data_IF_650470213441
#
_entry.id   IF_650470213441
#
_cell.length_a   1.000
_cell.length_b   1.000
_cell.length_c   1.000
_cell.angle_alpha   90.00
_cell.angle_beta   90.00
_cell.angle_gamma   90.00
#
_symmetry.space_group_name_H-M   'P 1'
#
loop_
_entity.id
_entity.type
_entity.pdbx_description
1 polymer ?
#
# COMPACT_ATOMS: atom_id res chain seq x y z
N UNK A 1 -35.20 25.98 -35.43
CA UNK A 1 -34.84 25.14 -36.67
C UNK A 1 -33.22 25.96 -36.63
N UNK A 2 -32.24 24.92 -36.50
CA UNK A 2 -30.92 25.24 -36.96
C UNK A 2 -30.11 24.13 -36.63
N UNK A 3 -29.98 23.02 -37.43
CA UNK A 3 -29.29 21.91 -36.70
C UNK A 3 -27.65 22.20 -37.46
N UNK A 4 -26.64 22.05 -36.65
CA UNK A 4 -25.38 21.95 -37.22
C UNK A 4 -24.73 20.80 -36.47
N UNK A 5 -24.20 19.97 -37.12
CA UNK A 5 -23.83 18.63 -36.56
C UNK A 5 -22.23 19.52 -36.20
N UNK A 6 -21.58 18.37 -34.75
CA UNK A 6 -20.18 18.52 -34.96
C UNK A 6 -20.17 16.64 -34.46
N UNK A 7 -19.43 15.64 -35.46
CA UNK A 7 -19.65 14.49 -35.72
C UNK A 7 -18.34 14.58 -34.66
N UNK A 8 -18.47 13.68 -33.21
CA UNK A 8 -17.33 13.32 -33.12
C UNK A 8 -17.37 11.45 -33.51
N UNK A 9 -15.95 11.51 -33.13
CA UNK A 9 -15.45 9.74 -33.96
C UNK A 9 -16.03 8.77 -32.80
N UNK A 10 -16.49 7.66 -34.02
CA UNK A 10 -17.52 6.66 -33.55
C UNK A 10 -16.60 5.98 -33.68
N UNK A 11 -16.14 5.20 -32.15
CA UNK A 11 -15.63 3.83 -31.88
C UNK A 11 -16.55 2.91 -32.41
N UNK A 12 -16.30 2.19 -33.28
CA UNK A 12 -16.61 0.58 -33.08
C UNK A 12 -16.45 -0.09 -32.11
N UNK A 13 -18.06 -0.15 -31.99
CA UNK A 13 -17.63 -1.72 -31.13
C UNK A 13 -17.34 -2.97 -31.63
N UNK A 14 -16.36 -3.48 -31.12
CA UNK A 14 -15.88 -4.80 -31.80
C UNK A 14 -15.99 -5.86 -30.95
N UNK A 15 -16.94 -6.17 -30.78
CA UNK A 15 -17.09 -7.91 -29.86
C UNK A 15 -16.02 -8.79 -30.53
N UNK A 16 -15.02 -9.26 -29.07
CA UNK A 16 -14.13 -9.90 -29.04
C UNK A 16 -13.65 -10.43 -28.10
N UNK A 17 -14.01 -11.30 -27.80
CA UNK A 17 -13.90 -12.96 -26.96
C UNK A 17 -12.85 -13.00 -25.64
N UNK A 18 -13.62 -13.22 -24.45
CA UNK A 18 -13.28 -13.14 -23.59
C UNK A 18 -11.84 -13.92 -23.41
N UNK A 19 -10.62 -13.19 -22.98
CA UNK A 19 -9.70 -13.70 -22.29
C UNK A 19 -8.94 -13.19 -21.09
N UNK A 20 -8.88 -14.07 -20.18
CA UNK A 20 -8.76 -14.21 -19.06
C UNK A 20 -7.40 -12.88 -18.39
N UNK A 21 -8.16 -11.67 -18.08
CA UNK A 21 -6.90 -11.11 -17.82
C UNK A 21 -5.98 -11.54 -16.69
N UNK A 22 -4.63 -11.34 -17.19
CA UNK A 22 -3.73 -11.58 -16.39
C UNK A 22 -3.36 -11.03 -15.53
N UNK A 23 -4.35 -10.70 -14.10
CA UNK A 23 -3.94 -9.29 -13.29
C UNK A 23 -2.67 -9.96 -12.42
N UNK A 24 -2.13 -8.59 -12.51
CA UNK A 24 -0.69 -8.75 -12.12
C UNK A 24 0.49 -7.88 -12.79
N UNK A 25 0.08 -8.05 -13.86
CA UNK A 25 0.66 -7.50 -14.98
C UNK A 25 0.61 -5.96 -15.43
N UNK A 26 1.48 -5.21 -15.68
CA UNK A 26 0.66 -3.44 -16.05
C UNK A 26 1.50 -3.51 -17.00
N UNK A 27 0.38 -3.08 -18.55
CA UNK A 27 0.81 -2.46 -19.71
C UNK A 27 1.00 -1.76 -19.67
N UNK A 28 2.64 -1.11 -20.54
CA UNK A 28 3.14 -0.46 -20.83
C UNK A 28 1.80 0.98 -21.41
N UNK A 29 1.69 2.14 -20.16
CA UNK A 29 1.08 3.66 -20.43
C UNK A 29 1.58 4.37 -19.94
N UNK A 30 2.96 4.37 -20.83
CA UNK A 30 4.07 5.87 -20.76
C UNK A 30 3.06 6.75 -21.16
N UNK A 31 2.90 7.73 -20.17
CA UNK A 31 2.19 8.77 -20.85
C UNK A 31 3.08 9.52 -21.54
N UNK A 32 2.68 9.47 -22.70
CA UNK A 32 3.75 10.48 -23.94
C UNK A 32 3.45 12.07 -23.24
N UNK A 33 4.11 12.76 -23.12
CA UNK A 33 4.20 14.27 -23.32
C UNK A 33 4.34 14.90 -24.00
N UNK A 34 5.59 14.33 -25.72
CA UNK A 34 5.47 15.25 -26.17
C UNK A 34 3.80 15.61 -27.41
N UNK A 35 2.69 15.44 -27.22
CA UNK A 35 1.85 16.17 -28.08
C UNK A 35 1.29 17.02 -27.51
N UNK A 36 0.31 18.08 -28.46
CA UNK A 36 0.18 19.54 -27.85
C UNK A 36 -0.91 19.64 -26.43
N UNK A 37 -1.51 18.29 -26.46
CA UNK A 37 -2.29 18.33 -25.44
C UNK A 37 -1.75 17.57 -24.43
N UNK A 38 -1.41 17.88 -23.11
CA UNK A 38 -0.67 17.13 -22.20
C UNK A 38 -2.28 17.01 -21.73
N UNK A 39 -1.82 15.00 -20.84
CA UNK A 39 -2.95 14.41 -20.36
C UNK A 39 -3.01 15.16 -18.70
N UNK A 40 -4.27 15.75 -18.36
CA UNK A 40 -3.53 16.12 -17.15
C UNK A 40 -3.26 15.56 -16.24
N UNK A 41 -2.94 15.88 -15.20
CA UNK A 41 -2.24 15.00 -14.02
C UNK A 41 -3.54 14.47 -13.26
N UNK A 42 -3.79 13.40 -12.82
CA UNK A 42 -4.60 12.67 -12.34
C UNK A 42 -4.33 13.11 -10.78
N UNK A 43 -5.55 13.13 -9.84
CA UNK A 43 -5.57 13.41 -8.45
C UNK A 43 -4.25 12.72 -7.69
N UNK A 44 -4.33 11.53 -7.94
CA UNK A 44 -3.33 10.53 -7.26
C UNK A 44 -1.83 10.98 -8.05
N UNK A 45 -1.96 11.52 -9.11
CA UNK A 45 -0.80 12.13 -9.68
C UNK A 45 -0.30 13.27 -8.67
N UNK A 46 -1.03 13.78 -8.21
CA UNK A 46 -0.51 15.07 -6.92
C UNK A 46 0.19 14.33 -5.76
N UNK A 47 -0.74 13.37 -5.67
CA UNK A 47 0.31 12.84 -4.40
C UNK A 47 1.44 12.44 -4.61
N UNK A 48 1.68 11.67 -5.70
CA UNK A 48 2.63 10.44 -6.28
C UNK A 48 4.00 11.64 -6.40
N UNK A 49 3.48 12.87 -7.06
CA UNK A 49 4.40 14.56 -7.38
C UNK A 49 4.91 14.87 -5.89
N UNK A 50 4.37 14.71 -4.65
CA UNK A 50 5.02 15.45 -3.52
C UNK A 50 5.87 14.30 -2.99
N UNK A 51 5.10 12.90 -3.12
CA UNK A 51 6.41 11.92 -2.75
C UNK A 51 7.50 11.69 -3.43
N UNK A 52 7.26 12.42 -4.93
CA UNK A 52 8.64 11.89 -5.59
C UNK A 52 9.99 13.40 -5.44
N UNK A 53 9.33 14.26 -5.50
CA UNK A 53 9.61 15.74 -4.67
C UNK A 53 10.71 15.03 -3.22
N UNK A 54 9.82 14.58 -2.49
CA UNK A 54 10.70 14.29 -1.18
C UNK A 54 11.93 12.95 -1.66
N UNK A 55 11.74 12.34 -2.59
CA UNK A 55 12.49 11.00 -3.63
C UNK A 55 13.79 12.17 -3.72
N UNK A 56 13.82 12.67 -4.11
CA UNK A 56 14.49 13.75 -5.38
C UNK A 56 15.47 14.32 -3.65
N UNK A 57 14.64 14.99 -2.41
CA UNK A 57 15.39 15.12 -1.57
C UNK A 57 15.89 14.45 -0.81
N UNK A 58 15.90 12.65 -0.97
CA UNK A 58 16.32 12.43 -0.43
C UNK A 58 15.80 12.00 1.10
N UNK A 59 14.61 12.58 1.81
CA UNK A 59 13.46 12.17 2.41
C UNK A 59 13.72 11.15 3.32
N UNK A 60 13.12 10.73 4.73
CA UNK A 60 12.80 8.87 4.42
C UNK A 60 11.18 9.38 4.76
N UNK A 61 10.68 9.18 3.45
CA UNK A 61 9.36 9.20 3.36
C UNK A 61 8.74 8.06 2.67
N UNK A 62 7.64 7.64 3.44
CA UNK A 62 6.71 6.10 2.72
C UNK A 62 6.46 6.10 1.56
N UNK A 63 5.80 6.02 0.50
CA UNK A 63 4.36 5.88 -0.09
C UNK A 63 3.17 5.67 0.68
N UNK A 64 3.66 4.98 1.35
CA UNK A 64 2.49 4.43 2.45
C UNK A 64 2.10 5.86 3.88
N UNK A 65 2.90 6.44 3.90
CA UNK A 65 2.85 7.90 4.99
C UNK A 65 1.93 8.89 4.14
N UNK A 66 2.47 9.02 3.00
CA UNK A 66 1.74 10.18 1.74
C UNK A 66 0.23 9.77 1.54
N UNK A 67 -0.24 8.63 1.86
CA UNK A 67 -1.46 7.97 1.62
C UNK A 67 -2.14 8.01 2.81
N UNK A 68 -1.84 7.88 3.69
CA UNK A 68 -2.15 8.01 5.52
C UNK A 68 -2.75 9.15 5.80
N UNK A 69 -1.53 10.04 5.13
CA UNK A 69 -1.55 11.34 5.49
C UNK A 69 -3.22 12.01 4.62
N UNK A 70 -3.18 11.87 3.72
CA UNK A 70 -4.17 11.79 2.39
C UNK A 70 -5.79 11.35 2.98
N UNK A 71 -5.36 10.07 3.65
CA UNK A 71 -6.47 9.35 4.59
C UNK A 71 -7.06 10.45 5.14
N UNK A 72 -6.29 10.59 6.46
CA UNK A 72 -7.04 11.04 7.41
C UNK A 72 -7.06 12.49 7.74
N UNK A 73 -7.17 13.32 6.58
CA UNK A 73 -7.22 14.63 6.36
C UNK A 73 -6.18 15.20 7.11
N UNK A 74 -4.83 14.83 6.96
CA UNK A 74 -3.94 15.59 7.52
C UNK A 74 -2.98 16.38 6.47
N UNK A 75 -3.38 16.17 5.02
CA UNK A 75 -3.00 17.48 3.56
C UNK A 75 -4.37 17.51 3.18
N UNK A 76 -4.45 18.81 2.37
CA UNK A 76 -5.52 18.99 1.89
C UNK A 76 -5.94 18.41 0.28
N UNK A 77 -6.33 17.58 0.70
CA UNK A 77 -6.52 16.24 -0.38
C UNK A 77 -7.95 15.76 -0.21
N UNK A 78 -8.49 15.11 0.52
CA UNK A 78 -10.38 14.76 0.85
C UNK A 78 -11.13 16.09 0.29
N UNK A 79 -11.17 17.52 1.04
CA UNK A 79 -11.51 18.38 0.83
C UNK A 79 -10.79 19.66 -0.36
N UNK A 80 -9.76 19.32 -1.32
CA UNK A 80 -8.76 20.58 -1.56
C UNK A 80 -9.91 21.71 -2.38
N UNK A 81 -11.29 21.55 -2.81
CA UNK A 81 -12.29 22.35 -3.15
C UNK A 81 -12.06 23.67 -1.98
N UNK A 82 -12.10 23.16 -1.18
CA UNK A 82 -12.59 24.51 0.11
C UNK A 82 -11.37 25.11 0.23
N UNK A 83 -10.31 24.84 0.11
CA UNK A 83 -8.69 25.77 0.00
C UNK A 83 -8.81 26.58 -1.68
N UNK A 84 -9.87 26.33 -2.51
CA UNK A 84 -10.06 27.16 -3.76
C UNK A 84 -10.74 27.92 -3.52
N UNK A 85 -10.12 29.76 -3.65
CA UNK A 85 -11.28 30.42 -3.97
C UNK A 85 -12.12 30.60 -4.60
N UNK A 86 -13.46 31.12 -4.32
CA UNK A 86 -14.19 31.21 -4.55
C UNK A 86 -15.22 31.29 -5.98
N UNK A 87 -14.40 32.24 -6.43
CA UNK A 87 -14.15 32.78 -8.17
C UNK A 87 -13.43 32.27 -9.05
N UNK A 88 -12.92 31.32 -8.49
CA UNK A 88 -12.74 30.47 -9.02
C UNK A 88 -13.05 29.07 -9.18
N UNK A 89 -13.56 28.29 -7.72
CA UNK A 89 -14.78 27.56 -7.65
C UNK A 89 -15.76 27.29 -8.56
N UNK A 90 -16.76 28.82 -8.81
CA UNK A 90 -17.95 28.86 -9.37
C UNK A 90 -17.63 28.94 -10.83
N UNK A 91 -15.85 29.08 -11.28
CA UNK A 91 -15.79 28.93 -12.88
C UNK A 91 -15.30 27.44 -13.17
N UNK A 92 -15.29 26.52 -12.24
CA UNK A 92 -14.95 24.81 -12.47
C UNK A 92 -15.58 24.56 -12.72
N UNK A 93 -15.80 23.89 -13.93
CA UNK A 93 -16.45 22.50 -14.95
C UNK A 93 -16.39 21.43 -14.09
N UNK A 94 -17.65 20.65 -14.22
CA UNK A 94 -18.24 19.36 -13.20
C UNK A 94 -16.99 18.66 -12.66
N UNK A 95 -15.93 18.42 -13.87
CA UNK A 95 -15.62 17.37 -13.61
C UNK A 95 -13.86 18.10 -13.14
N UNK A 96 -13.60 19.26 -12.66
CA UNK A 96 -13.10 19.81 -11.71
C UNK A 96 -13.29 19.55 -10.22
N UNK A 97 -15.06 19.88 -10.22
CA UNK A 97 -15.22 19.90 -8.60
C UNK A 97 -15.12 18.02 -8.38
N UNK A 98 -15.47 17.48 -8.93
CA UNK A 98 -14.93 16.13 -8.58
C UNK A 98 -14.03 15.70 -8.36
N UNK A 99 -12.68 16.05 -9.12
CA UNK A 99 -11.45 15.84 -8.87
C UNK A 99 -10.70 16.35 -7.69
N UNK A 100 -11.26 17.67 -7.43
CA UNK A 100 -10.87 18.23 -5.93
C UNK A 100 -11.57 17.64 -5.06
N UNK A 101 -12.74 17.45 -4.89
CA UNK A 101 -13.20 16.83 -4.21
C UNK A 101 -13.03 14.87 -4.14
N UNK A 102 -11.88 14.75 -3.35
CA UNK A 102 -11.78 13.16 -3.06
C UNK A 102 -12.06 12.64 -2.01
N UNK A 103 -13.08 13.46 -1.19
CA UNK A 103 -13.52 12.38 0.04
C UNK A 103 -14.25 11.09 0.25
N UNK A 104 -14.80 11.19 -0.71
CA UNK A 104 -15.64 10.15 -1.70
C UNK A 104 -14.93 8.93 -2.42
N UNK A 105 -13.74 9.28 -2.74
CA UNK A 105 -12.86 8.45 -3.70
C UNK A 105 -12.16 7.06 -2.94
N UNK A 106 -12.14 6.41 -3.88
CA UNK A 106 -11.73 5.07 -3.46
C UNK A 106 -10.46 5.30 -3.08
N UNK A 107 -9.77 5.24 -1.97
CA UNK A 107 -8.48 4.65 -1.41
C UNK A 107 -8.15 3.35 -1.36
N UNK A 108 -8.35 2.25 -2.77
CA UNK A 108 -7.07 1.20 -2.80
C UNK A 108 -6.01 1.32 -2.29
N UNK A 109 -5.43 0.59 -1.54
CA UNK A 109 -4.10 0.60 -1.48
C UNK A 109 -3.04 -0.18 -2.82
N UNK A 110 -2.33 0.35 -3.43
CA UNK A 110 -1.13 0.61 -4.72
C UNK A 110 -1.89 1.46 -5.71
N UNK A 111 -2.94 2.06 -5.89
CA UNK A 111 -3.12 2.83 -7.27
C UNK A 111 -2.75 3.88 -6.98
N UNK A 112 -1.48 4.56 -5.75
CA UNK A 112 -0.41 5.32 -5.07
C UNK A 112 0.80 5.23 -5.69
N UNK A 113 1.02 3.63 -6.04
CA UNK A 113 1.99 3.04 -6.20
C UNK A 113 2.05 2.63 -8.10
N UNK A 114 1.31 2.70 -8.10
CA UNK A 114 0.91 2.77 -9.80
C UNK A 114 1.43 4.29 -10.02
N UNK A 115 0.93 5.01 -9.28
CA UNK A 115 0.75 6.61 -10.17
C UNK A 115 2.69 7.13 -9.60
N UNK A 116 3.12 6.44 -9.36
CA UNK A 116 4.44 6.99 -8.69
C UNK A 116 5.19 6.32 -9.77
N UNK A 117 4.65 5.17 -10.07
CA UNK A 117 5.74 4.17 -11.18
C UNK A 117 5.82 4.87 -12.44
N UNK A 118 4.66 4.94 -13.07
CA UNK A 118 3.87 5.59 -14.17
C UNK A 118 4.61 6.90 -14.60
N UNK A 119 4.57 8.03 -12.97
CA UNK A 119 5.54 9.39 -13.15
C UNK A 119 6.95 8.89 -13.21
N UNK A 120 7.61 8.25 -12.79
CA UNK A 120 8.59 7.73 -12.73
C UNK A 120 9.09 7.46 -14.48
N UNK A 121 8.46 6.72 -15.03
CA UNK A 121 8.38 6.18 -16.62
C UNK A 121 8.27 7.49 -17.43
N UNK A 122 6.92 8.56 -16.84
CA UNK A 122 7.00 9.59 -17.83
C UNK A 122 7.77 10.01 -17.69
N UNK A 123 8.54 10.79 -16.50
CA UNK A 123 9.65 11.43 -16.45
C UNK A 123 11.01 10.81 -16.96
N UNK A 124 11.56 9.77 -17.11
CA UNK A 124 12.29 8.92 -17.72
C UNK A 124 12.15 9.26 -18.85
N UNK A 125 11.18 8.86 -19.79
CA UNK A 125 10.53 8.44 -21.55
C UNK A 125 10.35 10.13 -22.30
N UNK A 126 9.86 10.72 -21.33
CA UNK A 126 9.88 12.06 -21.68
C UNK A 126 11.07 13.30 -21.89
N UNK A 127 11.51 13.25 -19.99
CA UNK A 127 12.64 14.42 -20.07
C UNK A 127 14.05 13.71 -19.82
N UNK A 128 14.07 11.99 -19.85
CA UNK A 128 15.58 11.72 -19.44
C UNK A 128 15.78 11.91 -18.00
N UNK A 129 14.82 12.18 -17.25
CA UNK A 129 14.80 12.12 -15.68
C UNK A 129 14.84 11.05 -15.03
N UNK A 130 16.44 10.64 -14.39
CA UNK A 130 16.08 9.31 -13.68
C UNK A 130 16.64 10.00 -11.68
N UNK A 131 15.41 9.01 -11.15
CA UNK A 131 14.99 9.45 -10.03
C UNK A 131 16.72 8.80 -9.24
N UNK A 132 17.08 9.52 -7.92
CA UNK A 132 17.82 8.95 -7.04
C UNK A 132 17.41 7.46 -6.63
N UNK A 133 18.36 6.41 -6.00
CA UNK A 133 17.85 5.12 -5.02
C UNK A 133 17.10 6.08 -3.86
N UNK A 134 15.55 5.03 -3.47
CA UNK A 134 15.39 5.82 -1.94
C UNK A 134 16.29 5.24 -1.30
N UNK A 135 15.94 6.21 0.45
CA UNK A 135 17.27 5.66 1.86
C UNK A 135 16.42 4.81 2.07
N UNK A 136 17.19 3.92 1.46
CA UNK A 136 16.46 2.33 1.83
C UNK A 136 16.76 1.99 3.00
N UNK A 137 17.81 2.16 3.78
CA UNK A 137 18.33 2.54 5.34
C UNK A 137 17.38 3.03 6.75
N UNK A 138 17.06 4.12 6.19
CA UNK A 138 15.79 4.83 7.56
C UNK A 138 14.57 4.06 6.79
N UNK A 139 14.68 4.10 5.89
CA UNK A 139 13.13 3.19 5.49
C UNK A 139 12.50 2.23 6.07
N UNK A 140 13.81 1.04 6.06
CA UNK A 140 13.40 -0.66 6.64
C UNK A 140 13.96 0.15 8.30
N UNK A 141 14.57 1.17 8.81
CA UNK A 141 13.93 1.16 10.02
C UNK A 141 13.32 1.55 10.38
N UNK A 142 12.24 2.65 10.24
CA UNK A 142 11.06 2.69 10.16
C UNK A 142 9.63 1.86 9.78
N UNK A 143 10.20 1.29 9.10
CA UNK A 143 9.24 -0.29 9.18
C UNK A 143 8.94 -1.16 10.03
N UNK A 144 10.72 -1.33 10.24
CA UNK A 144 10.44 -2.62 11.84
C UNK A 144 9.83 -2.16 13.03
N UNK A 145 10.38 -0.34 12.83
CA UNK A 145 10.05 0.22 14.02
C UNK A 145 8.19 0.16 14.34
N UNK A 146 7.82 0.45 13.37
CA UNK A 146 6.12 0.70 13.08
C UNK A 146 5.10 -0.79 13.06
N UNK A 147 6.22 -1.88 12.69
CA UNK A 147 5.75 -3.22 12.68
C UNK A 147 6.28 -4.11 13.90
N UNK A 148 6.78 -3.63 14.96
CA UNK A 148 7.20 -3.44 16.41
C UNK A 148 8.02 -5.36 15.79
N UNK A 149 8.72 -4.79 14.91
CA UNK A 149 9.44 -6.21 14.45
C UNK A 149 11.15 -6.14 15.18
N UNK A 150 11.52 -7.43 15.15
CA UNK A 150 13.14 -7.29 15.94
C UNK A 150 14.25 -7.02 15.08
N UNK A 151 15.28 -5.95 15.32
CA UNK A 151 16.03 -5.48 15.05
C UNK A 151 16.96 -6.27 13.68
N UNK A 152 16.98 -7.71 13.93
CA UNK A 152 17.65 -9.03 13.54
C UNK A 152 16.86 -8.87 11.79
N UNK A 153 15.74 -8.16 11.74
CA UNK A 153 14.89 -8.73 10.53
C UNK A 153 15.78 -7.84 9.05
N UNK A 154 15.87 -6.40 10.25
CA UNK A 154 16.80 -5.65 9.08
C UNK A 154 18.10 -6.22 8.70
N UNK A 155 19.10 -6.54 9.44
CA UNK A 155 20.01 -7.49 8.33
C UNK A 155 20.04 -8.46 7.42
N UNK A 156 18.48 -9.16 7.74
CA UNK A 156 18.65 -10.30 7.13
C UNK A 156 17.32 -10.24 5.25
N UNK A 157 16.39 -9.08 5.83
CA UNK A 157 16.06 -8.31 4.61
C UNK A 157 17.23 -8.22 3.81
N UNK A 158 18.15 -7.21 4.49
CA UNK A 158 19.61 -6.44 3.40
C UNK A 158 20.20 -7.63 3.07
N UNK A 159 20.33 -8.49 3.57
CA UNK A 159 20.93 -9.69 2.56
C UNK A 159 20.51 -10.24 1.83
N UNK A 160 19.02 -10.38 1.79
CA UNK A 160 18.30 -11.44 0.45
C UNK A 160 18.58 -9.94 -0.54
N UNK A 161 17.91 -9.29 -0.60
CA UNK A 161 18.09 -7.67 -1.47
C UNK A 161 19.44 -7.92 -2.11
N UNK A 162 20.83 -8.29 -1.47
CA UNK A 162 21.95 -8.39 -2.04
C UNK A 162 22.08 -9.13 -2.43
N UNK A 163 21.41 -10.72 -1.97
CA UNK A 163 21.84 -11.84 -2.82
C UNK A 163 21.26 -12.18 -4.03
N UNK A 164 20.14 -11.47 -4.14
CA UNK A 164 19.24 -11.47 -5.55
C UNK A 164 19.66 -10.26 -6.64
N UNK A 165 20.61 -9.25 -5.96
CA UNK A 165 21.21 -8.27 -6.78
C UNK A 165 20.12 -7.36 -7.02
N UNK A 166 19.45 -6.90 -6.44
CA UNK A 166 18.31 -6.39 -6.09
C UNK A 166 18.91 -4.81 -5.79
N UNK A 167 18.43 -3.78 -7.01
CA UNK A 167 18.77 -2.06 -6.34
C UNK A 167 17.51 -2.02 -5.96
N UNK A 168 17.87 -0.79 -5.06
CA UNK A 168 16.75 0.29 -4.66
C UNK A 168 16.63 1.39 -5.68
N UNK A 169 17.20 1.15 -6.82
CA UNK A 169 16.73 2.53 -7.86
C UNK A 169 15.31 1.76 -8.22
N UNK A 170 14.82 2.42 -9.24
CA UNK A 170 13.80 2.24 -10.04
C UNK A 170 14.01 1.95 -11.53
N UNK A 171 13.74 0.95 -12.56
CA UNK A 171 13.49 -0.07 -12.09
C UNK A 171 14.03 -0.81 -11.06
N UNK A 172 13.85 -1.44 -10.12
CA UNK A 172 14.60 -2.20 -8.91
C UNK A 172 15.70 -3.31 -9.72
N UNK A 173 14.82 -4.08 -10.70
CA UNK A 173 15.73 -5.59 -11.10
C UNK A 173 16.79 -5.21 -12.17
N UNK A 174 16.67 -3.99 -12.76
CA UNK A 174 17.49 -3.23 -13.76
C UNK A 174 17.50 -3.67 -14.87
N UNK A 175 17.70 -2.84 -15.88
CA UNK A 175 17.38 -2.49 -17.32
C UNK A 175 16.11 -2.14 -17.59
N UNK A 176 15.64 -1.83 -18.84
CA UNK A 176 14.25 -1.60 -19.18
C UNK A 176 13.47 -2.63 -18.86
N UNK A 177 12.88 -3.14 -18.33
CA UNK A 177 11.53 -4.73 -18.31
C UNK A 177 10.99 -4.14 -19.68
N UNK A 178 10.55 -5.51 -19.99
CA UNK A 178 8.92 -5.55 -20.78
C UNK A 178 7.78 -5.22 -20.33
N UNK A 179 7.92 -5.53 -19.36
CA UNK A 179 6.85 -5.10 -18.43
C UNK A 179 6.74 -5.04 -17.09
N UNK A 180 6.53 -3.99 -15.98
CA UNK A 180 6.94 -3.32 -15.37
C UNK A 180 6.07 -4.46 -13.97
N UNK A 181 6.76 -4.59 -13.01
CA UNK A 181 5.98 -5.67 -12.10
C UNK A 181 6.17 -4.85 -10.87
N UNK A 182 5.36 -5.11 -9.72
CA UNK A 182 5.16 -4.25 -8.56
C UNK A 182 6.61 -4.49 -8.23
N UNK A 183 7.31 -5.22 -7.88
CA UNK A 183 8.46 -5.48 -7.50
C UNK A 183 9.61 -4.88 -8.07
N UNK A 184 9.62 -3.62 -9.00
CA UNK A 184 10.09 -2.53 -10.04
C UNK A 184 10.39 -2.03 -8.77
N UNK A 185 9.12 -1.20 -8.06
CA UNK A 185 8.88 -0.39 -7.36
C UNK A 185 9.79 -0.29 -6.24
N UNK A 186 11.00 0.68 -5.62
CA UNK A 186 11.63 0.17 -4.88
C UNK A 186 11.32 -0.03 -3.26
N UNK A 187 10.14 0.79 -3.17
CA UNK A 187 9.63 0.75 -1.27
C UNK A 187 8.56 -0.63 -1.15
N UNK A 188 8.08 -1.25 -2.70
CA UNK A 188 7.49 -2.46 -2.57
C UNK A 188 8.93 -4.03 -2.20
N UNK A 189 9.58 -3.72 -3.02
CA UNK A 189 10.91 -4.25 -2.84
C UNK A 189 10.81 -4.73 -1.30
N UNK A 190 11.41 -3.18 -0.69
CA UNK A 190 11.72 -3.41 0.60
C UNK A 190 10.60 -3.94 1.54
N UNK A 191 9.48 -3.57 1.20
CA UNK A 191 8.08 -3.94 2.29
C UNK A 191 8.52 -5.42 1.94
N UNK A 192 8.81 -6.17 0.93
CA UNK A 192 8.44 -7.46 0.49
C UNK A 192 10.07 -8.21 0.88
N UNK A 193 10.40 -7.51 1.06
CA UNK A 193 11.68 -7.86 1.43
C UNK A 193 11.91 -8.36 2.96
N UNK A 194 11.06 -7.33 3.92
CA UNK A 194 10.85 -7.49 5.50
C UNK A 194 10.28 -8.80 5.75
N UNK A 195 8.75 -8.68 4.88
CA UNK A 195 7.89 -9.45 4.61
C UNK A 195 9.06 -10.97 5.01
N UNK A 196 9.33 -11.36 3.70
CA UNK A 196 10.34 -12.85 3.52
C UNK A 196 11.16 -13.03 4.68
N UNK A 197 11.89 -11.66 5.05
CA UNK A 197 12.61 -11.95 6.30
C UNK A 197 12.00 -12.50 7.33
N UNK A 198 11.27 -12.19 7.69
CA UNK A 198 10.40 -12.25 9.32
C UNK A 198 9.71 -13.11 8.88
N UNK A 199 9.45 -13.86 7.64
CA UNK A 199 8.75 -15.05 7.70
C UNK A 199 10.14 -16.17 7.83
N UNK A 200 11.03 -16.08 7.47
CA UNK A 200 11.99 -17.07 7.76
C UNK A 200 12.58 -16.63 8.87
N UNK A 201 12.76 -15.83 9.77
CA UNK A 201 13.14 -15.85 11.32
C UNK A 201 12.43 -16.35 11.90
N UNK A 202 11.10 -15.66 12.10
CA UNK A 202 10.07 -15.82 12.69
C UNK A 202 8.91 -16.69 11.83
N UNK A 203 8.57 -17.70 11.93
CA UNK A 203 7.82 -18.57 11.29
C UNK A 203 6.64 -18.21 11.59
N UNK A 204 5.22 -18.01 11.30
CA UNK A 204 4.23 -17.63 11.29
C UNK A 204 2.64 -18.84 11.02
N UNK A 205 3.31 -19.85 11.02
CA UNK A 205 2.88 -20.84 10.37
C UNK A 205 2.66 -22.13 11.73
N UNK A 206 2.93 -21.89 13.36
CA UNK A 206 2.43 -22.80 14.38
C UNK A 206 3.49 -24.09 14.70
N UNK A 207 4.49 -24.27 13.79
CA UNK A 207 5.24 -25.27 13.42
C UNK A 207 6.31 -25.28 14.51
N UNK A 208 6.56 -25.65 15.37
CA UNK A 208 7.48 -26.22 16.49
C UNK A 208 9.03 -26.23 15.67
N UNK A 209 9.80 -25.24 15.97
CA UNK A 209 11.42 -25.51 15.29
C UNK A 209 12.17 -25.18 16.27
N UNK A 210 13.38 -26.50 16.02
CA UNK A 210 14.20 -25.80 17.37
C UNK A 210 15.95 -25.48 17.08
N UNK A 211 16.32 -24.16 17.79
CA UNK A 211 18.17 -24.43 17.25
C UNK A 211 18.75 -25.28 17.31
N UNK A 212 19.74 -25.65 16.58
CA UNK A 212 20.64 -26.13 17.05
C UNK A 212 21.86 -25.85 17.91
N UNK A 213 22.40 -24.33 17.58
CA UNK A 213 23.04 -24.06 18.91
C UNK A 213 22.89 -22.85 19.08
N UNK A 214 23.79 -22.45 20.49
CA UNK A 214 23.11 -20.57 20.89
C UNK A 214 23.04 -19.69 20.19
N UNK A 215 23.65 -19.73 18.94
CA UNK A 215 24.15 -18.67 17.70
C UNK A 215 23.27 -18.95 16.71
N UNK A 216 22.29 -20.00 16.54
CA UNK A 216 20.88 -20.01 15.80
C UNK A 216 20.19 -18.77 15.90
N UNK A 217 19.65 -18.12 14.67
CA UNK A 217 18.23 -17.42 14.52
C UNK A 217 17.45 -18.05 15.69
N UNK A 218 17.28 -19.05 15.62
CA UNK A 218 15.68 -19.42 16.15
C UNK A 218 15.70 -19.56 17.71
N UNK A 219 16.70 -19.17 18.06
CA UNK A 219 16.81 -19.34 19.93
C UNK A 219 16.02 -18.07 20.45
N UNK A 220 15.44 -16.82 19.83
CA UNK A 220 14.78 -16.12 19.83
C UNK A 220 13.70 -16.33 19.03
N UNK A 221 12.30 -16.42 19.63
CA UNK A 221 10.96 -16.65 18.98
C UNK A 221 9.95 -15.79 19.41
N UNK A 222 9.29 -15.31 18.28
CA UNK A 222 8.18 -14.11 18.75
C UNK A 222 6.86 -14.57 18.83
N UNK A 223 6.89 -14.12 20.13
CA UNK A 223 5.20 -14.10 21.20
C UNK A 223 4.15 -13.52 19.77
N UNK A 224 3.77 -14.32 18.88
CA UNK A 224 2.56 -13.71 17.71
C UNK A 224 1.16 -13.57 18.11
N UNK A 225 0.82 -14.05 19.41
CA UNK A 225 -0.38 -13.53 19.95
C UNK A 225 -0.43 -12.15 20.48
N UNK A 226 0.82 -11.88 21.13
CA UNK A 226 1.12 -10.88 22.37
C UNK A 226 0.86 -9.70 21.18
N UNK A 227 2.02 -9.79 19.92
CA UNK A 227 2.23 -9.05 18.55
C UNK A 227 0.01 -8.72 18.20
N UNK A 228 -0.30 -9.84 17.86
CA UNK A 228 -2.12 -9.45 17.42
C UNK A 228 -2.37 -8.77 18.44
N UNK A 229 -2.35 -8.77 19.86
CA UNK A 229 -3.28 -8.28 20.40
C UNK A 229 -2.96 -6.64 20.73
N UNK A 230 -1.81 -5.88 20.22
CA UNK A 230 -1.25 -4.87 20.06
C UNK A 230 -1.59 -3.92 18.75
N UNK A 231 -1.96 -5.04 18.06
CA UNK A 231 -2.33 -4.42 16.28
C UNK A 231 -3.95 -4.54 16.26
N UNK A 232 -4.57 -5.38 17.00
CA UNK A 232 -6.37 -5.35 17.26
C UNK A 232 -6.69 -4.20 17.79
N UNK A 233 -5.88 -3.84 18.52
CA UNK A 233 -6.73 -2.56 19.29
C UNK A 233 -7.38 -1.29 18.83
N UNK A 234 -6.22 -1.21 17.58
CA UNK A 234 -7.09 -0.10 16.49
C UNK A 234 -8.04 -0.63 16.37
N UNK A 235 -9.51 -0.11 16.36
CA UNK A 235 -10.42 0.43 15.67
C UNK A 235 -9.78 1.37 14.88
N UNK A 236 -9.71 0.86 13.64
CA UNK A 236 -10.19 2.07 12.73
C UNK A 236 -11.63 2.40 12.67
N UNK A 237 -11.55 3.73 13.79
CA UNK A 237 -12.41 4.80 13.62
C UNK A 237 -11.85 4.83 11.83
N UNK A 238 -12.84 4.41 10.94
CA UNK A 238 -12.88 4.59 9.15
C UNK A 238 -13.62 5.63 9.47
N UNK A 239 -13.04 6.97 9.35
CA UNK A 239 -13.95 8.23 8.85
C UNK A 239 -15.17 7.94 7.99
N UNK A 240 -16.06 7.86 7.92
CA UNK A 240 -16.51 7.78 7.16
C UNK A 240 -16.90 8.00 5.72
N UNK A 241 -15.60 7.60 4.59
CA UNK A 241 -15.44 7.50 3.46
C UNK A 241 -16.51 6.25 2.85
N UNK A 242 -17.82 6.71 3.02
CA UNK A 242 -18.66 5.78 2.54
C UNK A 242 -18.82 5.89 0.62
N UNK A 243 -18.54 4.38 0.31
CA UNK A 243 -18.57 4.33 -1.39
C UNK A 243 -19.15 4.35 -1.85
N UNK A 244 -19.89 5.84 -2.52
CA UNK A 244 -21.22 5.80 -2.56
C UNK A 244 -21.56 5.76 -4.53
N UNK A 245 -20.30 6.31 -5.31
CA UNK A 245 -20.63 6.10 -6.58
C UNK A 245 -20.98 4.82 -6.79
N UNK A 246 -20.90 3.58 -6.33
CA UNK A 246 -21.77 2.23 -6.80
C UNK A 246 -22.18 1.82 -5.95
N UNK A 247 -22.99 2.10 -4.76
CA UNK A 247 -24.14 2.18 -3.82
C UNK A 247 -25.36 1.47 -4.23
N UNK A 248 -25.49 0.01 -4.39
CA UNK A 248 -26.44 -0.45 -4.96
C UNK A 248 -27.85 0.21 -4.06
N UNK A 249 -28.87 0.91 -4.31
CA UNK A 249 -30.06 1.59 -3.91
C UNK A 249 -30.54 0.54 -2.48
N UNK A 250 -30.64 -0.78 -2.84
CA UNK A 250 -30.87 -1.73 -1.54
C UNK A 250 -29.90 -1.62 -0.28
N UNK A 251 -28.68 -1.28 -0.26
CA UNK A 251 -28.02 -1.23 0.56
C UNK A 251 -28.29 0.31 1.84
N UNK A 252 -28.96 1.48 1.16
CA UNK A 252 -29.28 2.05 1.92
C UNK A 252 -30.46 2.26 3.19
N UNK A 253 -31.33 0.73 2.96
CA UNK A 253 -31.63 0.28 3.83
C UNK A 253 -31.37 -0.37 4.99
N UNK A 254 -30.16 -0.60 4.91
CA UNK A 254 -29.41 -1.44 5.79
C UNK A 254 -28.64 -1.13 6.44
N UNK A 255 -28.43 0.67 6.44
CA UNK A 255 -27.54 1.38 7.01
C UNK A 255 -28.00 1.71 8.16
N UNK A 256 -27.18 1.58 9.07
CA UNK A 256 -26.87 2.51 10.08
C UNK A 256 -27.16 3.95 10.57
N UNK A 257 -27.49 4.32 11.27
CA UNK A 257 -27.86 5.66 11.52
C UNK A 257 -26.88 6.62 11.31
N UNK A 258 -25.43 6.26 12.10
CA UNK A 258 -24.54 7.27 11.27
C UNK A 258 -24.04 6.98 9.93
N UNK A 259 -23.68 5.63 9.04
CA UNK A 259 -23.98 6.17 7.59
C UNK A 259 -24.93 6.52 7.01
N UNK A 260 -25.89 6.52 7.43
CA UNK A 260 -27.11 7.73 6.97
C UNK A 260 -26.52 8.66 7.10
N UNK A 261 -26.26 9.61 8.26
CA UNK A 261 -26.06 10.82 8.26
C UNK A 261 -24.48 11.39 7.70
N UNK A 262 -23.72 10.10 7.65
CA UNK A 262 -22.84 10.32 6.26
C UNK A 262 -23.06 10.69 5.12
N UNK A 263 -24.20 9.92 4.51
CA UNK A 263 -24.55 9.97 3.26
C UNK A 263 -25.36 11.11 3.15
N UNK A 264 -26.57 12.01 4.24
CA UNK A 264 -26.71 13.35 4.00
C UNK A 264 -25.83 14.21 3.63
N UNK A 265 -24.94 13.83 4.14
CA UNK A 265 -23.58 15.16 4.33
C UNK A 265 -22.94 14.86 3.12
N UNK A 266 -22.71 13.92 2.20
CA UNK A 266 -22.13 13.97 1.24
C UNK A 266 -23.23 14.81 0.07
N UNK A 267 -24.42 14.35 0.45
CA UNK A 267 -25.41 15.09 -0.59
C UNK A 267 -25.57 16.81 -0.66
N UNK A 268 -25.17 16.93 1.02
CA UNK A 268 -25.05 18.38 0.84
C UNK A 268 -23.69 18.89 0.40
N UNK A 269 -22.84 18.40 0.44
CA UNK A 269 -21.36 18.84 0.53
C UNK A 269 -21.51 18.60 -1.46
N UNK A 270 -22.27 17.89 -1.64
CA UNK A 270 -21.94 17.25 -3.52
C UNK A 270 -22.64 18.09 -4.22
N UNK A 271 -24.38 17.98 -3.49
CA UNK A 271 -25.14 18.42 -4.80
C UNK A 271 -26.12 19.80 -4.36
N UNK A 272 -26.27 20.17 -3.14
CA UNK A 272 -26.37 21.50 -2.16
C UNK A 272 -25.52 22.64 -2.42
N UNK A 273 -25.67 23.55 -3.14
CA UNK A 273 -24.71 25.12 -3.24
C UNK A 273 -24.55 25.06 -2.06
N UNK A 274 -23.54 25.89 -1.13
CA UNK A 274 -23.21 26.73 0.22
C UNK A 274 -24.16 27.73 0.05
N UNK A 275 -24.12 28.68 -1.14
CA UNK A 275 -23.99 29.93 -1.04
C UNK A 275 -25.17 29.86 -2.40
N UNK A 276 -26.62 29.82 -2.35
CA UNK A 276 -27.50 30.11 -3.14
C UNK A 276 -27.44 31.74 -3.04
N UNK A 277 -28.04 31.94 -4.28
CA UNK A 277 -27.83 33.60 -4.38
C UNK A 277 -29.19 34.54 -4.07
N UNK A 278 -30.26 33.57 -3.71
CA UNK A 278 -31.54 33.58 -3.18
C UNK A 278 -31.79 33.14 -2.08
N UNK A 279 -32.12 33.41 -1.13
CA UNK A 279 -32.43 33.16 0.21
C UNK A 279 -33.84 32.73 -0.05
N UNK A 280 -34.43 31.47 -0.43
CA UNK A 280 -36.12 31.31 -0.45
C UNK A 280 -36.18 30.92 0.88
N UNK A 281 -37.65 31.47 1.12
CA UNK A 281 -37.96 31.38 2.34
C UNK A 281 -38.34 30.13 3.01
N UNK A 282 -38.09 29.01 2.07
CA UNK A 282 -38.14 27.42 2.85
C UNK A 282 -37.20 27.13 3.18
N UNK A 283 -35.53 28.03 3.25
CA UNK A 283 -34.57 27.95 3.40
C UNK A 283 -34.32 28.33 5.40
N UNK A 284 -35.07 29.74 5.62
CA UNK A 284 -35.62 29.57 6.68
C UNK A 284 -36.16 28.94 7.94
N UNK A 285 -37.11 27.95 6.91
CA UNK A 285 -38.00 27.43 7.85
C UNK A 285 -37.80 26.06 8.02
N UNK A 286 -36.22 25.26 7.28
CA UNK A 286 -35.52 24.56 7.08
C UNK A 286 -34.13 24.58 6.97
N UNK A 287 -33.44 25.05 7.50
CA UNK A 287 -31.94 25.34 7.99
C UNK A 287 -31.41 23.77 8.15
N UNK A 288 -30.90 23.68 7.17
CA UNK A 288 -29.68 23.17 6.68
C UNK A 288 -28.20 22.97 7.84
N UNK A 289 -27.77 21.78 8.83
CA UNK A 289 -26.81 21.98 9.59
C UNK A 289 -25.64 21.76 8.98
N UNK A 290 -24.70 22.94 9.39
CA UNK A 290 -23.10 23.29 8.91
C UNK A 290 -22.87 21.81 9.21
N UNK A 291 -22.04 21.14 7.77
CA UNK A 291 -21.40 19.65 8.05
C UNK A 291 -20.11 20.08 8.74
N UNK A 292 -20.23 19.09 9.80
CA UNK A 292 -18.89 19.17 10.25
C UNK A 292 -17.60 19.01 9.31
N UNK A 293 -16.13 20.14 9.43
CA UNK A 293 -15.39 19.19 8.88
C UNK A 293 -14.64 18.63 9.22
N UNK A 294 -14.17 17.29 8.31
CA UNK A 294 -13.50 15.81 8.58
C UNK A 294 -12.42 16.36 9.89
N UNK A 295 -12.49 15.74 11.06
CA UNK A 295 -11.36 15.57 11.34
C UNK A 295 -10.15 15.27 11.31
N UNK A 296 -8.82 15.66 11.55
CA UNK A 296 -7.92 15.12 11.40
C UNK A 296 -7.77 14.22 12.32
N UNK A 297 -6.77 13.11 11.88
CA UNK A 297 -6.73 12.45 12.41
C UNK A 297 -5.27 11.96 12.86
N UNK A 298 -4.96 12.37 14.23
CA UNK A 298 -3.52 12.40 14.47
C UNK A 298 -2.95 10.73 14.53
N UNK A 299 -1.31 11.47 14.01
CA UNK A 299 -0.57 10.13 13.98
C UNK A 299 -0.72 9.87 15.52
N UNK A 300 -0.04 8.05 15.49
CA UNK A 300 0.25 7.95 16.68
C UNK A 300 1.40 8.62 17.16
N UNK A 301 1.58 8.86 18.36
CA UNK A 301 2.76 9.77 19.08
C UNK A 301 4.10 8.63 19.33
N UNK A 302 5.40 9.29 19.31
CA UNK A 302 6.50 8.08 19.27
C UNK A 302 6.29 7.25 20.24
N UNK A 303 6.05 8.29 21.62
CA UNK A 303 6.24 7.06 22.61
C UNK A 303 4.89 6.36 22.52
N UNK A 304 4.00 6.36 21.82
CA UNK A 304 2.82 5.06 21.56
C UNK A 304 3.56 3.98 20.91
N UNK A 305 4.24 4.55 19.97
CA UNK A 305 4.96 3.54 18.96
C UNK A 305 6.50 2.67 20.04
N UNK A 306 6.82 3.82 20.40
CA UNK A 306 8.36 3.05 21.34
C UNK A 306 7.40 2.28 22.16
N UNK A 307 6.19 2.20 22.74
CA UNK A 307 5.74 1.27 23.99
C UNK A 307 5.23 0.18 23.68
N UNK A 308 4.83 0.00 22.38
CA UNK A 308 4.27 -0.92 21.52
C UNK A 308 5.49 -2.20 21.69
N UNK A 309 6.61 -1.39 20.75
CA UNK A 309 7.70 -1.98 20.29
C UNK A 309 8.35 -2.57 21.59
N UNK A 310 8.66 -1.68 22.76
CA UNK A 310 9.24 -2.62 24.22
C UNK A 310 8.68 -3.64 24.46
N UNK A 311 7.08 -3.70 24.67
CA UNK A 311 5.94 -4.82 25.10
C UNK A 311 6.32 -5.87 23.79
N UNK A 312 5.92 -5.71 22.43
CA UNK A 312 6.80 -6.79 21.61
C UNK A 312 7.85 -7.63 21.87
N UNK A 313 8.57 -6.80 22.31
CA UNK A 313 10.33 -7.15 22.28
C UNK A 313 10.21 -8.11 23.46
N UNK A 314 9.72 -7.21 24.94
CA UNK A 314 9.97 -8.04 25.84
C UNK A 314 8.84 -9.71 26.13
N UNK A 315 8.03 -9.57 25.11
CA UNK A 315 7.82 -10.89 25.37
C UNK A 315 7.92 -12.02 24.36
N UNK A 316 9.31 -11.21 23.93
CA UNK A 316 9.81 -12.72 22.83
C UNK A 316 10.27 -13.50 23.92
N UNK A 317 10.12 -15.03 23.29
CA UNK A 317 10.73 -16.35 24.24
C UNK A 317 12.28 -16.64 23.53
N UNK A 318 12.86 -17.15 24.74
CA UNK A 318 14.11 -17.22 24.68
C UNK A 318 13.86 -19.51 24.52
N UNK A 319 14.07 -19.75 23.33
CA UNK A 319 14.34 -21.47 23.33
C UNK A 319 15.73 -22.07 23.52
N UNK A 320 15.96 -22.72 24.45
CA UNK A 320 17.18 -23.88 24.44
C UNK A 320 17.54 -24.41 23.21
N UNK A 321 18.74 -24.64 22.24
CA UNK A 321 19.20 -25.31 21.52
C UNK A 321 18.88 -26.77 21.82
N UNK A 322 18.51 -27.71 20.64
CA UNK A 322 18.45 -28.92 21.05
C UNK A 322 19.24 -30.01 19.86
N UNK A 323 20.50 -30.46 20.51
CA UNK A 323 21.48 -30.72 19.69
C UNK A 323 21.17 -31.94 18.74
N UNK A 324 21.45 -32.34 17.12
CA UNK A 324 20.60 -33.76 16.82
C UNK A 324 21.43 -34.80 17.64
N UNK A 325 22.14 -34.73 19.02
CA UNK A 325 23.15 -36.31 19.04
C UNK A 325 21.85 -37.15 19.92
N UNK A 326 20.65 -37.08 20.40
CA UNK A 326 19.39 -37.93 21.09
C UNK A 326 19.40 -39.05 20.33
N UNK A 327 19.43 -40.21 21.09
CA UNK A 327 19.09 -41.63 20.30
C UNK A 327 17.47 -41.99 20.19
N UNK A 328 16.38 -40.46 20.61
CA UNK A 328 15.67 -40.77 19.84
C UNK A 328 15.66 -39.90 18.61
N UNK A 329 15.19 -40.54 17.40
CA UNK A 329 15.12 -40.01 15.95
C UNK A 329 13.45 -39.46 15.78
N UNK A 330 13.29 -38.05 16.82
CA UNK A 330 11.92 -37.09 16.82
C UNK A 330 12.76 -36.23 15.31
N UNK A 331 11.37 -36.23 14.40
CA UNK A 331 12.08 -35.36 13.35
C UNK A 331 12.04 -33.70 13.74
N UNK A 332 13.59 -33.27 14.56
CA UNK A 332 13.51 -31.79 14.22
C UNK A 332 13.37 -31.13 13.26
N UNK A 333 12.12 -30.40 13.49
CA UNK A 333 12.36 -29.30 12.17
C UNK A 333 13.39 -28.38 12.38
N UNK A 334 14.21 -27.67 11.61
CA UNK A 334 14.72 -26.68 11.57
C UNK A 334 14.71 -25.54 10.74
N UNK A 335 15.36 -24.26 10.83
CA UNK A 335 15.09 -23.25 10.08
C UNK A 335 15.04 -23.76 8.62
N UNK A 336 13.90 -22.89 8.21
CA UNK A 336 13.95 -23.37 6.58
C UNK A 336 13.38 -24.34 6.43
N UNK A 337 13.02 -25.59 6.97
CA UNK A 337 11.88 -26.48 6.88
C UNK A 337 10.20 -26.53 7.11
N UNK A 338 9.67 -27.04 6.21
CA UNK A 338 8.35 -26.67 5.95
C UNK A 338 7.82 -24.96 6.09
N UNK A 339 8.61 -24.62 4.89
CA UNK A 339 8.46 -23.08 4.37
C UNK A 339 7.35 -22.90 3.84
N UNK A 340 6.36 -22.11 3.78
CA UNK A 340 4.91 -22.53 3.63
C UNK A 340 4.96 -21.00 2.71
N UNK A 341 4.84 -20.85 1.33
CA UNK A 341 4.53 -19.89 0.10
C UNK A 341 3.08 -19.79 0.75
N UNK A 342 2.51 -18.33 0.30
CA UNK A 342 1.22 -17.96 -0.18
C UNK A 342 0.85 -17.20 -1.43
N UNK A 343 -0.07 -17.95 -2.19
CA UNK A 343 0.09 -17.37 -3.94
C UNK A 343 -1.34 -15.96 -3.80
N UNK A 344 -2.39 -17.04 -2.96
CA UNK A 344 -3.79 -15.82 -2.76
C UNK A 344 -3.74 -15.57 -1.49
N UNK A 345 -5.26 -14.44 -1.53
CA UNK A 345 -5.15 -14.27 -0.17
C UNK A 345 -6.17 -15.10 0.36
N UNK A 346 -6.85 -15.88 -0.19
CA UNK A 346 -7.94 -16.96 0.63
C UNK A 346 -6.82 -18.17 1.56
N UNK A 347 -5.49 -18.77 1.12
CA UNK A 347 -4.55 -18.62 1.85
C UNK A 347 -4.01 -18.46 3.20
N UNK A 348 -4.44 -17.34 3.03
CA UNK A 348 -3.76 -16.50 4.98
C UNK A 348 -4.73 -16.80 5.67
N UNK A 349 -4.48 -17.59 6.84
CA UNK A 349 -5.53 -17.48 7.91
C UNK A 349 -4.84 -16.68 9.22
N UNK A 350 -5.61 -16.63 10.36
CA UNK A 350 -5.18 -15.90 11.87
C UNK A 350 -4.34 -14.94 11.38
N UNK A 351 -2.91 -15.51 12.48
CA UNK A 351 -2.17 -14.28 12.81
C UNK A 351 -1.41 -13.78 11.53
N UNK A 352 -1.21 -14.70 10.28
CA UNK A 352 -0.61 -14.53 9.06
C UNK A 352 -1.22 -13.82 8.52
N UNK A 353 -2.85 -13.75 8.23
CA UNK A 353 -3.34 -12.91 7.59
C UNK A 353 -3.20 -11.00 7.98
N UNK A 354 -3.72 -11.55 9.53
CA UNK A 354 -3.16 -9.97 10.60
C UNK A 354 -2.07 -9.30 10.15
N UNK A 355 -0.86 -10.04 9.90
CA UNK A 355 0.45 -9.40 9.88
C UNK A 355 0.89 -8.61 8.39
N UNK A 356 0.09 -9.65 7.43
CA UNK A 356 0.01 -9.07 6.01
C UNK A 356 -1.16 -7.59 6.09
N UNK A 357 -2.37 -7.92 6.63
CA UNK A 357 -3.32 -6.66 6.57
C UNK A 357 -2.39 -5.46 7.33
N UNK A 358 -1.76 -5.07 7.99
CA UNK A 358 -1.18 -4.60 9.32
C UNK A 358 -0.03 -3.90 8.05
N UNK A 359 0.94 -4.60 7.55
CA UNK A 359 1.73 -4.57 6.75
C UNK A 359 1.43 -3.88 5.13
N UNK A 360 0.33 -4.05 4.67
CA UNK A 360 -0.38 -3.33 3.42
C UNK A 360 -1.03 -2.12 3.89
N UNK A 361 -1.48 -1.82 5.02
CA UNK A 361 -2.31 -0.67 5.36
C UNK A 361 -0.78 0.07 5.94
N UNK A 362 0.31 -0.19 6.52
CA UNK A 362 1.63 0.60 6.50
C UNK A 362 2.46 1.06 5.50
N UNK A 363 1.99 0.16 4.44
CA UNK A 363 2.69 0.13 3.19
C UNK A 363 1.93 1.16 1.85
N UNK A 364 0.60 1.46 2.11
CA UNK A 364 -0.38 1.59 1.45
C UNK A 364 -0.56 0.89 0.53
N UNK A 365 -0.42 -0.45 0.87
CA UNK A 365 -0.52 -1.34 -0.33
C UNK A 365 -2.33 -2.04 -0.32
N UNK A 366 -2.15 -2.88 -1.04
CA UNK A 366 -3.90 -3.73 -1.22
C UNK A 366 -3.35 -5.24 -0.72
N UNK A 367 -3.87 -5.98 0.14
CA UNK A 367 -3.49 -7.23 0.61
C UNK A 367 -2.82 -8.09 -0.31
N UNK A 368 -3.72 -8.36 -1.61
CA UNK A 368 -3.77 -8.41 -2.53
C UNK A 368 -2.10 -8.49 -3.43
N UNK A 369 -2.09 -6.88 -3.71
CA UNK A 369 -0.72 -6.76 -4.33
C UNK A 369 0.34 -6.94 -3.30
N UNK A 370 0.47 -7.01 -1.95
CA UNK A 370 1.40 -7.15 -1.22
C UNK A 370 1.66 -9.05 -0.97
N UNK A 371 0.79 -10.02 -1.30
CA UNK A 371 0.73 -10.99 -1.41
C UNK A 371 1.38 -11.42 -2.39
N UNK A 372 1.32 -11.33 -3.44
CA UNK A 372 1.67 -11.14 -4.57
C UNK A 372 2.99 -10.98 -5.38
N UNK A 373 3.46 -9.62 -4.38
CA UNK A 373 5.03 -9.01 -4.43
C UNK A 373 5.62 -10.42 -3.37
N UNK A 374 5.42 -10.36 -2.59
CA UNK A 374 6.05 -11.68 -1.46
C UNK A 374 6.30 -12.26 -2.47
N UNK A 375 5.35 -13.28 -2.56
CA UNK A 375 5.51 -14.70 -3.60
C UNK A 375 6.35 -14.50 -4.58
N UNK A 376 6.47 -12.93 -5.76
CA UNK A 376 7.10 -13.24 -6.37
C UNK A 376 8.69 -13.04 -5.71
N UNK A 377 9.28 -12.44 -5.07
CA UNK A 377 10.19 -12.31 -4.15
C UNK A 377 10.91 -13.79 -3.76
N UNK A 378 9.79 -14.35 -3.07
CA UNK A 378 9.87 -15.82 -2.67
C UNK A 378 10.41 -16.68 -3.90
N UNK A 379 9.31 -16.97 -5.26
CA UNK A 379 10.28 -17.41 -6.17
C UNK A 379 11.20 -17.06 -6.91
N UNK A 380 11.78 -15.97 -7.02
CA UNK A 380 13.08 -15.58 -7.10
C UNK A 380 14.64 -16.18 -6.18
N UNK A 381 13.90 -15.52 -5.01
CA UNK A 381 15.20 -16.30 -4.06
C UNK A 381 14.92 -18.33 -3.73
N UNK A 382 14.14 -18.40 -4.26
CA UNK A 382 13.89 -20.22 -4.60
C UNK A 382 14.72 -20.60 -5.89
N UNK A 383 14.21 -19.79 -6.95
CA UNK A 383 15.51 -20.37 -8.11
C UNK A 383 16.65 -19.73 -8.07
N UNK A 384 17.21 -18.75 -7.45
CA UNK A 384 18.68 -18.66 -6.80
C UNK A 384 18.68 -20.08 -6.12
N UNK A 385 18.26 -20.67 -5.39
CA UNK A 385 18.74 -21.27 -4.16
C UNK A 385 18.84 -22.59 -5.14
N UNK A 386 18.07 -22.83 -6.12
CA UNK A 386 18.17 -24.47 -7.09
C UNK A 386 19.49 -23.87 -8.33
N UNK A 387 19.85 -22.96 -8.52
CA UNK A 387 20.90 -22.40 -9.27
C UNK A 387 21.96 -22.74 -8.31
N UNK A 388 22.31 -22.43 -7.65
CA UNK A 388 23.58 -22.26 -6.81
C UNK A 388 23.48 -24.17 -6.05
N UNK A 389 22.52 -24.59 -5.90
CA UNK A 389 22.78 -26.08 -5.32
C UNK A 389 23.30 -26.76 -6.73
N UNK A 390 22.61 -25.93 -8.08
CA UNK A 390 23.35 -26.90 -9.37
C UNK A 390 24.53 -26.83 -9.52
N UNK A 391 25.19 -25.26 -9.19
CA UNK A 391 26.70 -24.68 -8.75
C UNK A 391 27.51 -25.45 -8.59
N UNK A 392 27.04 -25.31 -6.82
CA UNK A 392 27.82 -26.91 -6.11
C UNK A 392 27.70 -28.49 -6.41
N UNK A 393 27.20 -28.68 -7.53
CA UNK A 393 27.12 -30.00 -8.07
C UNK A 393 27.87 -29.89 -8.98
N UNK A 394 27.94 -29.12 -9.82
CA UNK A 394 29.02 -28.95 -10.92
C UNK A 394 30.15 -28.78 -10.55
N UNK A 395 30.56 -28.45 -9.51
CA UNK A 395 31.92 -28.01 -8.66
C UNK A 395 32.30 -29.04 -7.82
N UNK A 396 31.65 -29.83 -7.55
CA UNK A 396 32.07 -31.10 -6.95
C UNK A 396 31.78 -32.31 -7.33
#
# INVERSE_FOLDING_TARGET
MFSSQAQGPVEEEGEGAGGAEGVGEWTRKSKSWAGEIWPLPGVMDTLALVYLGCVLRQEPVRIGDVFRWAKNNQIPFLGAIDYVPKEWRDRLPGWGHHALLTRYARFHGGELHRAVADLMLGYQENHGLVFPAIPASPLRFLYIRDLALPPEVYQFAQKTCRLLGMSFLFPARGGPPKRYRLLDIPEVLLVASLVVATKHLYPLDGVERFPRDHDDPLCLQMDWAVWESEFSTRPEKKPGILQYEHMDPREIWSMSKGELDELLNWFQETQIDKHPTDELEVDRLFPLEDIQPLPEIPEPTQEEVEARVRKVQSSMRRVPPRPDRGEMGENIHRLGSHYRCYKEVDELEGVVKRFYEVVAEVAGLSLRDLVRAVYSLEQLLFEWQRNEKRRLRAEG
#
